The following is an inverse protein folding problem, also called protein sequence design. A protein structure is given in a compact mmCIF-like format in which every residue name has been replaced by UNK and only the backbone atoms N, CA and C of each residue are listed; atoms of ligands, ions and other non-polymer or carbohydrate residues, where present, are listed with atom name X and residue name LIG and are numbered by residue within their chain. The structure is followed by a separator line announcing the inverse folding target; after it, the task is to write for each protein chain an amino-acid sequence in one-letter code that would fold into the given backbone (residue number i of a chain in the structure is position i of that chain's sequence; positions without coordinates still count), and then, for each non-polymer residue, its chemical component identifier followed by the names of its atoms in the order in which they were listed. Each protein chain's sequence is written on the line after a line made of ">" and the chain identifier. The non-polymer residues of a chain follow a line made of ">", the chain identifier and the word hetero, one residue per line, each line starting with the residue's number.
data_IF_667131399519
#
_entry.id   IF_667131399519
#
_cell.length_a   1.000
_cell.length_b   1.000
_cell.length_c   1.000
_cell.angle_alpha   90.00
_cell.angle_beta   90.00
_cell.angle_gamma   90.00
#
_symmetry.space_group_name_H-M   'P 1'
#
loop_
_entity.id
_entity.type
_entity.pdbx_description
1 polymer ?
#
# COMPACT_ATOMS: atom_id res chain seq x y z
N UNK A 1 36.57 4.08 22.29
CA UNK A 1 36.25 4.00 21.15
C UNK A 1 35.56 2.86 21.20
N UNK A 2 33.94 3.08 21.41
CA UNK A 2 33.51 1.66 21.19
C UNK A 2 31.59 2.29 21.49
N UNK A 3 31.49 3.37 20.57
CA UNK A 3 30.08 3.81 20.19
C UNK A 3 29.96 3.91 18.98
N UNK A 4 30.28 3.14 18.33
CA UNK A 4 30.30 2.40 16.54
C UNK A 4 29.58 1.76 15.61
N UNK A 5 29.07 0.89 16.43
CA UNK A 5 28.73 -0.72 16.06
C UNK A 5 27.25 -0.92 16.44
N UNK A 6 26.65 -0.14 16.83
CA UNK A 6 25.08 -0.64 16.98
C UNK A 6 24.12 0.08 15.85
N UNK A 7 24.49 1.53 15.02
CA UNK A 7 23.88 1.61 14.05
C UNK A 7 23.77 1.02 13.07
N UNK A 8 24.48 0.35 12.17
CA UNK A 8 24.75 -0.46 11.06
C UNK A 8 23.81 -1.94 11.07
N UNK A 9 23.45 -2.51 12.15
CA UNK A 9 22.93 -3.48 12.50
C UNK A 9 21.22 -3.35 12.72
N UNK A 10 20.74 -2.28 12.67
CA UNK A 10 19.19 -1.73 13.07
C UNK A 10 18.93 -1.59 11.45
N UNK A 11 19.63 -1.51 10.49
CA UNK A 11 19.23 -0.93 9.23
C UNK A 11 19.81 -2.33 8.57
N UNK A 12 20.36 -3.40 8.56
CA UNK A 12 20.05 -4.53 8.20
C UNK A 12 19.27 -5.49 8.15
N UNK A 13 18.52 -4.89 9.36
CA UNK A 13 17.44 -5.93 9.59
C UNK A 13 16.11 -4.95 9.55
N UNK A 14 16.30 -4.42 8.84
CA UNK A 14 15.20 -3.40 8.25
C UNK A 14 14.80 -3.55 6.48
N UNK A 15 16.34 -3.52 6.25
CA UNK A 15 16.58 -3.87 4.34
C UNK A 15 15.84 -5.42 4.37
N UNK A 16 16.13 -6.41 4.87
CA UNK A 16 16.30 -7.80 4.76
C UNK A 16 14.49 -8.03 5.24
N UNK A 17 14.18 -7.53 5.58
CA UNK A 17 12.34 -8.12 6.47
C UNK A 17 11.31 -6.91 5.64
N UNK A 18 11.55 -6.03 5.34
CA UNK A 18 10.97 -5.39 4.97
C UNK A 18 9.83 -5.41 3.33
N UNK A 19 9.95 -6.92 3.29
CA UNK A 19 8.72 -7.55 1.64
C UNK A 19 7.89 -6.45 1.87
N UNK A 20 8.25 -5.53 0.91
CA UNK A 20 7.15 -4.59 -0.06
C UNK A 20 5.84 -5.16 -0.55
N UNK A 21 5.22 -5.05 -0.16
CA UNK A 21 3.83 -5.88 -0.96
C UNK A 21 3.03 -4.55 -1.67
N UNK A 22 2.99 -4.65 -3.11
CA UNK A 22 1.81 -4.09 -4.06
C UNK A 22 0.43 -4.33 -3.72
N UNK A 23 -0.22 -3.27 -3.56
CA UNK A 23 -1.79 -3.33 -2.78
C UNK A 23 -2.35 -2.49 -4.58
N UNK A 24 -3.22 -3.53 -4.34
CA UNK A 24 -4.54 -3.02 -6.26
C UNK A 24 -5.66 -3.25 -5.17
N UNK A 25 -6.55 -2.05 -5.08
CA UNK A 25 -7.96 -1.79 -4.89
C UNK A 25 -8.60 -1.06 -5.64
N UNK A 26 -9.78 -2.43 -6.18
CA UNK A 26 -10.63 -1.51 -7.18
C UNK A 26 -12.14 -1.70 -6.48
N UNK A 27 -12.20 -0.12 -6.69
CA UNK A 27 -13.87 0.34 -5.64
C UNK A 27 -14.33 1.37 -6.57
N UNK A 28 -15.55 1.43 -6.65
CA UNK A 28 -16.45 2.84 -6.62
C UNK A 28 -16.20 4.13 -6.00
N UNK A 29 -15.35 3.53 -4.71
CA UNK A 29 -15.57 4.71 -3.70
C UNK A 29 -13.57 5.12 -3.32
N UNK A 30 -13.01 5.16 -4.72
CA UNK A 30 -11.75 5.72 -4.69
C UNK A 30 -11.01 6.76 -3.85
N UNK A 31 -11.95 7.88 -4.13
CA UNK A 31 -11.85 8.61 -3.33
C UNK A 31 -11.60 8.75 -1.76
N UNK A 32 -12.47 8.40 -0.97
CA UNK A 32 -12.92 8.15 0.06
C UNK A 32 -11.72 7.38 0.52
N UNK A 33 -11.42 6.02 0.01
CA UNK A 33 -10.26 5.41 0.55
C UNK A 33 -9.16 5.49 0.09
N UNK A 34 -8.90 6.35 -0.89
CA UNK A 34 -7.61 7.01 -1.01
C UNK A 34 -6.96 8.22 0.12
N UNK A 35 -8.16 8.69 0.75
CA UNK A 35 -8.10 9.78 1.87
C UNK A 35 -7.65 8.95 2.98
N UNK A 36 -8.62 8.00 3.26
CA UNK A 36 -8.51 7.46 4.68
C UNK A 36 -7.01 6.49 4.79
N UNK A 37 -6.42 6.03 3.63
CA UNK A 37 -5.31 5.53 3.46
C UNK A 37 -4.42 6.38 3.75
N UNK A 38 -4.39 7.39 2.96
CA UNK A 38 -3.37 8.67 3.07
C UNK A 38 -3.08 8.62 5.01
N UNK A 39 -4.48 9.52 5.07
CA UNK A 39 -4.17 9.79 6.56
C UNK A 39 -4.17 8.50 7.81
N UNK A 40 -4.14 7.57 7.28
CA UNK A 40 -3.53 6.58 8.48
C UNK A 40 -2.47 5.90 8.31
N UNK A 41 -1.58 6.19 7.03
CA UNK A 41 -0.29 5.15 6.98
C UNK A 41 0.89 6.72 6.42
N UNK A 42 0.39 8.19 6.36
CA UNK A 42 0.77 9.02 5.78
C UNK A 42 2.21 9.20 4.54
N UNK A 43 1.20 8.08 3.85
CA UNK A 43 2.11 7.61 2.08
C UNK A 43 0.57 7.68 1.23
N UNK A 44 1.71 7.96 -0.03
CA UNK A 44 0.74 8.47 -1.03
C UNK A 44 -0.02 7.50 -1.81
N UNK A 45 -0.93 7.39 -2.19
CA UNK A 45 -1.76 6.66 -3.22
C UNK A 45 -1.58 6.70 -4.30
N UNK A 46 -1.74 6.07 -5.65
CA UNK A 46 -1.70 6.28 -7.04
C UNK A 46 -2.93 5.96 -7.01
N UNK A 47 -3.64 6.67 -8.19
CA UNK A 47 -4.99 5.95 -8.87
C UNK A 47 -4.92 6.13 -10.12
N UNK A 48 -5.20 4.79 -10.64
CA UNK A 48 -5.60 4.54 -11.88
C UNK A 48 -7.09 4.38 -12.54
N UNK A 49 -7.11 4.86 -13.56
CA UNK A 49 -8.28 4.64 -14.17
C UNK A 49 -8.74 3.46 -14.74
N UNK A 50 -9.83 2.67 -14.45
CA UNK A 50 -9.68 1.56 -14.88
C UNK A 50 -11.47 1.48 -15.48
N UNK A 51 -11.62 -0.22 -16.18
CA UNK A 51 -13.16 0.00 -16.66
C UNK A 51 -13.53 -1.47 -16.73
N UNK A 52 -14.38 -1.26 -16.02
CA UNK A 52 -15.12 -3.23 -15.55
C UNK A 52 -15.22 -4.10 -16.89
N UNK A 53 -14.68 -5.07 -17.46
CA UNK A 53 -15.27 -6.14 -18.46
C UNK A 53 -16.40 -6.77 -18.03
N UNK A 54 -16.80 -7.09 -17.00
CA UNK A 54 -18.05 -7.33 -16.89
C UNK A 54 -19.10 -6.14 -17.33
N UNK A 55 -19.00 -4.94 -16.54
CA UNK A 55 -20.57 -4.55 -16.24
C UNK A 55 -19.99 -3.32 -17.27
N UNK A 56 -19.09 -2.72 -17.99
CA UNK A 56 -18.53 -1.72 -18.87
C UNK A 56 -18.85 -0.63 -18.58
N UNK A 57 -18.64 -0.36 -16.75
CA UNK A 57 -18.94 0.75 -15.92
C UNK A 57 -17.67 1.28 -15.31
N UNK A 58 -17.52 2.40 -15.12
CA UNK A 58 -15.79 3.34 -15.13
C UNK A 58 -15.68 2.73 -13.87
N UNK A 59 -13.79 2.39 -13.11
CA UNK A 59 -13.80 1.93 -12.18
C UNK A 59 -12.66 2.77 -11.87
N UNK A 60 -12.33 2.91 -10.35
CA UNK A 60 -10.91 3.43 -10.36
C UNK A 60 -10.70 2.55 -9.13
N UNK A 61 -9.32 2.30 -9.78
CA UNK A 61 -7.88 1.14 -9.38
C UNK A 61 -6.68 2.26 -8.03
N UNK A 62 -7.13 2.18 -6.99
CA UNK A 62 -5.93 2.26 -6.50
C UNK A 62 -5.01 1.70 -5.90
N UNK A 63 -3.70 2.12 -6.52
CA UNK A 63 -2.28 1.59 -6.23
C UNK A 63 -1.62 1.76 -5.20
N UNK A 64 -1.49 0.68 -4.29
CA UNK A 64 -0.82 1.32 -3.03
C UNK A 64 0.27 0.60 -2.72
N UNK A 65 1.83 1.01 -2.22
CA UNK A 65 2.80 0.23 -1.43
C UNK A 65 2.72 0.04 -0.24
N UNK A 66 2.79 -0.73 0.43
CA UNK A 66 3.09 -1.29 1.99
C UNK A 66 3.76 -1.85 2.29
N UNK A 67 3.79 -2.54 3.79
CA UNK A 67 5.02 -3.31 4.15
C UNK A 67 3.78 -4.29 4.69
N UNK A 68 4.45 -6.05 4.77
CA UNK A 68 3.45 -7.00 5.00
C UNK A 68 2.66 -6.45 6.70
N UNK A 69 3.42 -5.61 7.71
CA UNK A 69 2.46 -5.56 9.29
C UNK A 69 1.26 -4.54 8.59
N UNK A 70 1.42 -3.76 7.57
CA UNK A 70 0.17 -2.94 7.57
C UNK A 70 -0.78 -3.10 6.81
N UNK A 71 -0.87 -4.71 6.24
CA UNK A 71 -2.03 -5.19 5.36
C UNK A 71 -3.54 -5.19 6.36
N UNK A 72 -2.85 -5.89 7.79
CA UNK A 72 -4.24 -6.32 7.67
C UNK A 72 -4.78 -4.68 8.72
N UNK A 73 -4.27 -3.62 8.89
CA UNK A 73 -4.83 -2.28 9.11
C UNK A 73 -5.70 -1.63 8.06
N UNK A 74 -4.70 -1.82 6.88
CA UNK A 74 -5.50 -1.87 5.19
C UNK A 74 -6.24 -2.18 5.07
N UNK A 75 -6.68 -3.70 5.56
CA UNK A 75 -7.38 -3.72 5.13
C UNK A 75 -9.03 -3.75 5.90
N UNK A 76 -9.08 -3.36 7.10
CA UNK A 76 -10.09 -3.20 7.81
C UNK A 76 -10.58 -1.51 7.48
N UNK A 77 -9.76 -0.81 7.48
CA UNK A 77 -10.08 0.26 6.90
C UNK A 77 -10.99 0.39 4.93
N UNK A 78 -10.56 -0.44 4.16
CA UNK A 78 -10.87 -0.76 3.07
C UNK A 78 -12.74 -1.29 3.54
N UNK A 79 -12.53 -2.27 4.33
CA UNK A 79 -13.23 -3.07 4.19
C UNK A 79 -14.73 -2.20 5.13
N UNK A 80 -14.40 -1.07 5.93
CA UNK A 80 -15.53 -0.49 6.46
C UNK A 80 -15.88 0.78 6.09
N UNK A 81 -15.08 1.33 4.66
CA UNK A 81 -15.64 1.99 3.92
C UNK A 81 -16.03 1.54 2.59
N UNK A 82 -16.03 0.61 1.97
CA UNK A 82 -16.35 -0.27 1.03
C UNK A 82 -16.16 -1.31 1.67
N UNK A 83 -17.27 -2.47 1.76
CA UNK A 83 -17.34 -3.99 1.98
C UNK A 83 -17.23 -4.80 0.32
N UNK A 84 -17.69 -4.37 -0.55
CA UNK A 84 -17.51 -4.76 -2.11
C UNK A 84 -16.02 -4.43 -2.52
N UNK A 85 -14.98 -3.84 -2.34
CA UNK A 85 -14.15 -3.78 -3.17
C UNK A 85 -13.38 -4.74 -2.99
N UNK A 86 -12.50 -4.92 -4.12
CA UNK A 86 -11.85 -6.35 -4.36
C UNK A 86 -10.30 -5.83 -4.42
N UNK A 87 -9.63 -6.73 -3.14
CA UNK A 87 -8.10 -6.20 -3.17
C UNK A 87 -7.28 -7.31 -3.72
N UNK A 88 -6.53 -7.11 -4.29
CA UNK A 88 -4.93 -7.70 -4.58
C UNK A 88 -3.90 -7.36 -4.34
N UNK A 89 -2.95 -8.29 -3.71
CA UNK A 89 -1.99 -8.07 -3.28
C UNK A 89 -0.66 -9.47 -3.62
N UNK A 90 0.12 -8.31 -4.20
CA UNK A 90 1.41 -8.65 -4.76
C UNK A 90 3.05 -8.44 -4.37
N UNK A 91 3.69 -9.57 -4.59
CA UNK A 91 5.40 -9.51 -3.68
C UNK A 91 6.20 -8.23 -4.39
N UNK A 92 6.55 -7.48 -4.17
CA UNK A 92 7.69 -6.36 -4.81
C UNK A 92 8.57 -6.83 -4.45
N UNK A 93 9.42 -7.27 -5.54
CA UNK A 93 10.67 -7.46 -5.70
C UNK A 93 11.96 -6.57 -5.37
N UNK A 94 11.59 -5.48 -5.58
CA UNK A 94 12.59 -4.33 -5.63
C UNK A 94 11.61 -2.58 -5.66
N UNK A 95 11.97 -2.12 -4.81
CA UNK A 95 11.31 -0.81 -5.17
C UNK A 95 12.13 0.44 -4.06
N UNK A 96 12.31 1.04 -5.80
CA UNK A 96 13.49 2.37 -5.66
C UNK A 96 12.26 3.96 -4.84
N UNK A 97 12.74 4.25 -3.70
CA UNK A 97 12.46 5.58 -3.60
C UNK A 97 12.82 6.47 -3.72
N UNK A 98 11.77 7.48 -4.97
CA UNK A 98 12.71 8.71 -4.86
C UNK A 98 12.92 9.23 -3.83
N UNK A 99 14.12 10.00 -3.64
CA UNK A 99 14.87 10.91 -2.41
C UNK A 99 14.36 12.42 -2.62
N UNK A 100 13.16 12.83 -2.73
CA UNK A 100 13.08 14.29 -2.27
C UNK A 100 12.39 15.36 -1.31
#
# INVERSE_FOLDING_TARGET
>A
MAYGAGLKTVDFVVEGIDRSKEVMIVTDKAEEISAALMEAFECGTTKIAARGGYSDADKTIIYFVVNRFQISRMRAIIRSIDPKAFVTISDVADMFKSND
#
